data_IF_456110811204
#
_entry.id   IF_456110811204
#
_cell.length_a   1.000
_cell.length_b   1.000
_cell.length_c   1.000
_cell.angle_alpha   90.00
_cell.angle_beta   90.00
_cell.angle_gamma   90.00
#
_symmetry.space_group_name_H-M   'P 1'
#
loop_
_entity.id
_entity.type
_entity.pdbx_description
1 polymer ?
#
# COMPACT_ATOMS: atom_id res chain seq x y z
N UNK A 1 31.52 -13.52 44.66
CA UNK A 1 31.07 -12.60 43.96
C UNK A 1 31.14 -11.81 42.75
N UNK A 2 31.39 -12.09 41.54
CA UNK A 2 31.75 -11.13 40.55
C UNK A 2 29.93 -10.79 40.27
N UNK A 3 30.10 -9.37 40.50
CA UNK A 3 29.25 -8.27 39.63
C UNK A 3 29.25 -7.99 38.15
N UNK A 4 28.16 -8.73 37.77
CA UNK A 4 27.99 -8.66 36.37
C UNK A 4 27.88 -7.12 36.25
N UNK A 5 27.82 -6.51 35.34
CA UNK A 5 27.39 -4.61 34.88
C UNK A 5 27.18 -5.67 33.39
N UNK A 6 25.85 -4.92 33.15
CA UNK A 6 25.26 -5.29 32.13
C UNK A 6 25.21 -3.52 30.98
N UNK A 7 26.40 -3.60 30.29
CA UNK A 7 26.30 -2.52 29.80
C UNK A 7 25.26 -2.14 29.00
N UNK A 8 24.06 -1.62 28.84
CA UNK A 8 23.03 -1.22 28.09
C UNK A 8 23.90 -0.25 27.23
N UNK A 9 23.93 -0.59 25.56
CA UNK A 9 24.12 -0.10 24.31
C UNK A 9 23.09 0.74 24.07
N UNK A 10 23.04 2.23 24.02
CA UNK A 10 22.47 3.23 23.13
C UNK A 10 22.84 3.02 21.79
N UNK A 11 22.02 2.45 21.06
CA UNK A 11 22.37 2.78 19.57
C UNK A 11 21.49 4.15 19.37
N UNK A 12 22.47 4.89 19.10
CA UNK A 12 21.80 6.12 18.32
C UNK A 12 21.59 5.99 16.75
N UNK A 13 20.34 5.77 16.39
CA UNK A 13 19.88 6.12 14.93
C UNK A 13 20.45 7.15 14.81
N UNK A 14 21.18 7.42 13.88
CA UNK A 14 21.52 8.26 12.96
C UNK A 14 20.94 8.71 11.51
N UNK A 15 19.50 9.98 11.73
CA UNK A 15 18.97 9.93 10.98
C UNK A 15 19.78 9.85 9.37
N UNK A 16 19.60 9.70 8.81
CA UNK A 16 19.87 10.07 7.34
C UNK A 16 18.95 10.64 6.36
N UNK A 17 19.60 11.61 6.10
CA UNK A 17 19.19 12.59 4.75
C UNK A 17 19.49 12.50 3.77
N UNK A 18 18.81 12.05 2.44
CA UNK A 18 18.64 11.65 0.99
C UNK A 18 18.88 13.22 0.37
N UNK A 19 19.65 13.99 -0.43
CA UNK A 19 19.63 15.04 -1.02
C UNK A 19 19.27 14.22 -2.66
N UNK A 20 18.18 14.92 -2.96
CA UNK A 20 18.21 14.18 -4.50
C UNK A 20 18.06 16.09 -5.24
N UNK A 21 18.41 16.05 -6.53
CA UNK A 21 17.94 16.88 -7.65
C UNK A 21 16.59 17.19 -7.61
N UNK A 22 16.00 17.67 -8.07
CA UNK A 22 14.65 17.94 -8.37
C UNK A 22 13.98 19.38 -8.65
N UNK A 23 13.34 18.83 -9.90
CA UNK A 23 12.93 20.11 -11.27
C UNK A 23 11.31 20.79 -10.87
N UNK A 24 10.48 19.89 -9.64
CA UNK A 24 9.18 20.31 -9.98
C UNK A 24 8.64 20.61 -8.53
N UNK A 25 7.39 21.90 -8.77
CA UNK A 25 6.96 22.44 -7.64
C UNK A 25 6.58 21.28 -6.31
N UNK A 26 6.10 19.91 -6.67
CA UNK A 26 5.08 19.11 -5.02
C UNK A 26 5.64 19.08 -4.13
N UNK A 27 7.29 18.44 -4.34
CA UNK A 27 8.62 18.06 -3.74
C UNK A 27 9.39 19.10 -3.36
N UNK A 28 9.49 20.53 -3.71
CA UNK A 28 10.36 21.82 -3.28
C UNK A 28 11.20 21.26 -4.57
N UNK A 29 12.56 22.32 -4.50
CA UNK A 29 13.69 22.54 -5.32
C UNK A 29 14.96 21.49 -4.67
N UNK A 30 14.41 21.13 -3.57
CA UNK A 30 15.49 20.54 -2.59
C UNK A 30 15.14 19.57 -1.89
N UNK A 31 14.47 18.66 -2.87
CA UNK A 31 13.26 17.37 -1.63
C UNK A 31 14.17 16.83 -0.36
N UNK A 32 14.14 16.67 1.08
CA UNK A 32 14.87 15.72 1.83
C UNK A 32 14.28 14.91 2.24
N UNK A 33 14.52 13.51 1.45
CA UNK A 33 13.74 12.32 1.41
C UNK A 33 14.41 11.91 3.42
N UNK A 34 13.70 11.41 4.51
CA UNK A 34 13.89 11.02 5.62
C UNK A 34 13.81 9.23 5.66
N UNK A 35 14.93 8.82 6.15
CA UNK A 35 14.98 7.14 6.55
C UNK A 35 14.53 7.00 8.18
N UNK A 36 13.42 6.55 8.29
CA UNK A 36 13.10 6.53 9.35
C UNK A 36 13.00 4.77 9.89
N UNK A 37 13.57 4.14 9.28
CA UNK A 37 13.50 2.42 9.40
C UNK A 37 13.87 1.95 8.34
N UNK A 38 14.42 1.43 8.61
CA UNK A 38 15.28 -0.05 7.39
C UNK A 38 15.45 -1.31 7.82
N UNK A 39 14.91 -2.09 8.88
CA UNK A 39 15.42 -3.11 9.30
C UNK A 39 14.72 -4.17 8.74
N UNK A 40 13.58 -4.05 7.79
CA UNK A 40 12.82 -4.62 7.77
C UNK A 40 13.35 -5.70 6.02
N UNK A 41 12.07 -6.79 5.10
CA UNK A 41 12.16 -7.99 4.77
C UNK A 41 12.34 -6.95 3.24
N UNK A 42 10.84 -6.83 3.29
CA UNK A 42 9.75 -5.91 2.08
C UNK A 42 8.54 -5.11 2.82
N UNK A 43 8.85 -3.88 3.00
CA UNK A 43 8.17 -3.00 3.35
C UNK A 43 7.04 -3.05 2.55
N UNK A 44 6.50 -2.64 2.78
CA UNK A 44 4.59 -2.51 2.27
C UNK A 44 3.26 -1.60 3.06
N UNK A 45 2.56 -1.51 2.29
CA UNK A 45 1.02 -1.46 2.79
C UNK A 45 0.96 -0.13 3.81
N UNK A 46 1.30 0.99 4.24
CA UNK A 46 1.41 2.30 4.90
C UNK A 46 0.01 2.97 5.29
N UNK A 47 0.02 2.87 6.51
CA UNK A 47 -1.61 3.58 7.15
C UNK A 47 -1.19 4.61 8.03
N UNK A 48 -1.93 5.87 8.13
CA UNK A 48 -1.53 6.38 9.05
C UNK A 48 -3.02 6.85 10.17
N UNK A 49 -2.87 6.06 11.35
CA UNK A 49 -3.85 6.52 12.18
C UNK A 49 -4.38 7.60 12.18
N UNK A 50 -5.16 7.87 13.34
CA UNK A 50 -6.45 9.49 12.92
C UNK A 50 -5.10 10.02 14.45
N UNK A 51 -4.56 9.41 15.41
CA UNK A 51 -3.86 10.42 16.26
C UNK A 51 -1.94 10.55 15.60
N UNK A 52 -1.71 10.40 14.15
CA UNK A 52 -0.55 10.35 13.90
C UNK A 52 0.24 9.48 13.50
N UNK A 53 -0.30 7.85 14.24
CA UNK A 53 1.16 6.96 13.98
C UNK A 53 1.07 6.23 12.72
N UNK A 54 1.58 5.73 12.38
CA UNK A 54 2.12 5.31 10.80
C UNK A 54 2.32 3.93 11.44
N UNK A 55 1.63 3.10 10.51
CA UNK A 55 1.62 1.52 10.40
C UNK A 55 2.50 1.19 9.23
N UNK A 56 3.15 0.32 8.77
CA UNK A 56 3.60 -0.78 7.56
C UNK A 56 3.85 -2.14 7.76
N UNK A 57 3.50 -2.91 6.62
CA UNK A 57 3.65 -4.43 6.85
C UNK A 57 5.26 -4.24 6.58
N UNK A 58 5.66 -5.26 6.96
CA UNK A 58 7.20 -6.32 6.59
C UNK A 58 6.51 -7.72 6.21
N UNK A 59 6.77 -7.71 5.02
CA UNK A 59 6.09 -9.03 4.00
C UNK A 59 7.61 -10.28 4.11
N UNK A 60 7.26 -11.34 5.09
CA UNK A 60 8.01 -12.39 5.12
C UNK A 60 8.28 -12.68 3.77
N UNK A 61 9.49 -13.03 3.13
CA UNK A 61 10.01 -13.88 1.95
C UNK A 61 10.89 -15.38 2.33
N UNK A 62 10.22 -15.54 3.75
CA UNK A 62 11.11 -16.79 4.13
C UNK A 62 10.31 -17.49 5.32
N UNK A 63 10.66 -18.28 6.17
CA UNK A 63 9.53 -18.76 7.01
C UNK A 63 9.01 -18.61 8.00
N UNK A 64 9.68 -17.43 8.57
CA UNK A 64 9.30 -16.04 9.45
C UNK A 64 7.85 -15.65 9.03
N UNK A 65 7.00 -15.21 10.48
CA UNK A 65 5.67 -14.69 10.07
C UNK A 65 6.39 -13.77 9.44
N UNK A 66 5.17 -12.76 8.15
CA UNK A 66 5.11 -11.36 8.12
C UNK A 66 4.55 -10.30 9.35
N UNK A 67 5.17 -9.07 9.11
CA UNK A 67 4.43 -8.81 10.55
C UNK A 67 3.90 -7.02 9.86
N UNK A 68 3.74 -6.51 11.28
CA UNK A 68 2.93 -4.83 11.19
C UNK A 68 3.80 -4.15 11.86
N UNK A 69 4.32 -3.52 11.10
CA UNK A 69 5.44 -2.40 12.51
C UNK A 69 4.51 -0.72 12.79
N UNK A 70 4.79 -0.29 13.58
CA UNK A 70 4.33 0.86 13.81
C UNK A 70 5.41 2.26 14.51
N UNK A 71 5.09 3.29 13.35
CA UNK A 71 6.46 4.28 13.78
C UNK A 71 5.47 5.36 14.87
N UNK A 72 5.58 5.95 15.60
CA UNK A 72 5.47 7.23 16.58
C UNK A 72 5.76 8.36 16.34
N UNK A 73 5.34 9.15 15.38
CA UNK A 73 6.16 10.45 15.06
C UNK A 73 6.95 11.51 16.05
N UNK A 74 5.96 11.47 17.08
CA UNK A 74 6.29 12.19 18.46
C UNK A 74 7.74 12.03 19.25
N UNK A 75 8.21 10.36 18.83
CA UNK A 75 8.97 9.70 19.45
C UNK A 75 10.45 9.23 18.70
N UNK A 76 9.68 9.25 17.14
CA UNK A 76 11.12 8.72 16.53
C UNK A 76 11.23 7.11 16.57
N UNK A 77 10.49 6.60 17.37
CA UNK A 77 10.63 5.32 17.69
C UNK A 77 9.09 4.37 16.78
N UNK A 78 10.15 3.25 16.43
CA UNK A 78 9.49 2.04 15.53
C UNK A 78 9.53 0.99 16.25
N UNK A 79 8.41 0.22 16.86
CA UNK A 79 7.69 -1.14 17.43
C UNK A 79 6.98 -1.65 16.54
N UNK A 80 7.44 -3.44 17.04
CA UNK A 80 5.84 -4.05 16.28
C UNK A 80 4.83 -4.10 17.20
N UNK A 81 4.09 -4.02 16.06
CA UNK A 81 2.51 -3.48 16.22
C UNK A 81 1.66 -5.77 16.50
N UNK A 82 2.18 -6.25 14.76
CA UNK A 82 1.96 -7.72 15.10
C UNK A 82 3.03 -8.43 14.57
N UNK A 83 3.92 -9.19 15.64
CA UNK A 83 4.75 -9.88 15.02
C UNK A 83 4.40 -11.29 13.80
N UNK A 84 2.92 -11.06 13.99
CA UNK A 84 2.53 -12.57 13.40
C UNK A 84 1.12 -11.94 12.64
N UNK A 85 1.24 -11.19 11.38
CA UNK A 85 0.16 -10.77 10.24
C UNK A 85 -0.52 -11.48 9.75
N UNK A 86 -0.24 -13.11 9.40
CA UNK A 86 -0.31 -14.07 8.65
C UNK A 86 -0.37 -13.07 7.25
N UNK A 87 0.98 -12.62 7.12
CA UNK A 87 1.28 -11.56 5.52
C UNK A 87 0.45 -10.69 5.17
N UNK A 88 0.00 -10.04 6.02
CA UNK A 88 -0.62 -8.29 5.68
C UNK A 88 0.54 -7.60 4.85
N UNK A 89 -0.38 -6.87 3.80
CA UNK A 89 0.43 -6.32 2.86
C UNK A 89 -0.25 -4.85 2.79
N UNK A 90 -1.20 -4.42 1.83
CA UNK A 90 -2.05 -3.57 2.15
C UNK A 90 -2.55 -2.90 3.36
N UNK A 91 -2.41 -1.78 3.84
CA UNK A 91 -2.89 -1.45 5.14
C UNK A 91 -3.79 -0.48 5.14
N UNK A 92 -4.92 -0.23 5.60
CA UNK A 92 -5.94 0.77 5.99
C UNK A 92 -7.02 1.06 7.51
N UNK A 93 -6.78 2.40 8.21
CA UNK A 93 -7.86 2.61 8.62
C UNK A 93 -9.29 2.46 8.35
N UNK A 94 -10.07 1.70 8.86
CA UNK A 94 -11.82 2.47 8.73
C UNK A 94 -12.49 3.32 9.17
N UNK A 95 -13.05 3.87 9.32
CA UNK A 95 -13.84 5.09 10.26
C UNK A 95 -14.07 4.94 11.60
N UNK A 96 -14.26 3.61 12.16
CA UNK A 96 -14.35 3.04 13.69
C UNK A 96 -12.58 3.32 14.06
N UNK A 97 -11.41 3.33 13.35
CA UNK A 97 -9.86 3.20 13.72
C UNK A 97 -9.99 1.72 13.99
N UNK A 98 -10.40 1.15 13.34
CA UNK A 98 -9.47 -0.16 13.32
C UNK A 98 -8.84 -0.33 11.77
N UNK A 99 -7.93 -0.90 12.49
CA UNK A 99 -6.30 -1.32 10.88
C UNK A 99 -7.20 -2.63 10.33
N UNK A 100 -7.75 -2.30 9.09
CA UNK A 100 -7.32 -3.35 8.01
C UNK A 100 -6.52 -3.85 7.20
N UNK A 101 -6.14 -5.30 6.89
CA UNK A 101 -5.28 -5.70 6.25
C UNK A 101 -5.58 -6.61 5.41
N UNK A 102 -5.21 -6.58 4.07
CA UNK A 102 -5.02 -7.09 3.19
C UNK A 102 -3.83 -7.91 3.13
N UNK A 103 -3.85 -9.57 3.92
CA UNK A 103 -3.46 -10.50 3.73
C UNK A 103 -3.17 -11.61 2.96
N UNK A 104 -2.04 -11.74 2.52
CA UNK A 104 -1.88 -12.02 1.07
C UNK A 104 -1.39 -14.10 1.40
N UNK A 105 -1.38 -14.63 0.47
CA UNK A 105 -0.76 -15.84 0.27
C UNK A 105 0.77 -15.85 0.97
N UNK A 106 1.42 -16.76 0.31
CA UNK A 106 2.65 -17.45 0.92
C UNK A 106 2.84 -17.81 2.47
N UNK A 107 2.03 -19.00 2.80
CA UNK A 107 1.24 -19.53 4.17
C UNK A 107 0.52 -18.28 4.67
N UNK A 108 0.51 -17.18 4.37
CA UNK A 108 -0.21 -16.20 4.50
C UNK A 108 -2.06 -16.31 4.90
N UNK A 109 -2.99 -15.59 5.54
CA UNK A 109 -4.77 -15.90 5.78
C UNK A 109 -4.86 -15.65 4.53
N UNK A 110 -4.60 -15.24 3.07
CA UNK A 110 -5.76 -15.21 1.89
C UNK A 110 -6.89 -14.58 2.30
N UNK A 111 -6.73 -13.45 2.89
CA UNK A 111 -8.11 -12.82 3.67
C UNK A 111 -8.13 -11.36 3.89
N UNK A 112 -9.27 -10.83 4.00
CA UNK A 112 -9.26 -9.55 4.72
C UNK A 112 -9.61 -9.76 6.37
N UNK A 113 -8.87 -8.53 6.74
CA UNK A 113 -8.26 -9.05 8.00
C UNK A 113 -8.26 -7.28 8.86
N UNK A 114 -8.86 -7.61 10.36
CA UNK A 114 -8.74 -6.75 11.03
C UNK A 114 -7.56 -6.82 12.26
N UNK A 115 -6.26 -6.06 12.27
CA UNK A 115 -5.70 -5.72 13.54
C UNK A 115 -5.65 -5.51 14.70
N UNK A 116 -6.29 -5.86 15.90
CA UNK A 116 -6.53 -5.06 16.52
C UNK A 116 -5.57 -5.16 17.94
N UNK A 117 -5.41 -4.31 18.99
CA UNK A 117 -4.29 -4.16 19.60
C UNK A 117 -3.99 -5.93 20.43
N UNK A 118 -2.46 -5.43 20.77
CA UNK A 118 -1.52 -6.65 20.78
C UNK A 118 -1.20 -7.52 19.51
N UNK A 119 -1.97 -6.90 18.65
CA UNK A 119 -1.16 -7.77 17.14
C UNK A 119 -1.92 -8.85 16.83
N UNK A 120 -3.36 -9.00 17.47
CA UNK A 120 -4.50 -10.05 17.31
C UNK A 120 -4.65 -9.71 16.09
N UNK A 121 -4.80 -10.91 15.01
CA UNK A 121 -5.33 -10.48 13.84
C UNK A 121 -6.70 -11.43 13.44
N UNK A 122 -7.94 -10.59 12.97
CA UNK A 122 -9.33 -11.52 12.86
C UNK A 122 -9.55 -10.98 11.16
N UNK A 123 -10.57 -12.59 10.78
CA UNK A 123 -10.25 -12.41 9.38
C UNK A 123 -11.92 -11.60 9.38
N UNK A 124 -11.98 -10.94 8.19
CA UNK A 124 -13.36 -10.38 7.66
C UNK A 124 -13.91 -11.42 6.94
N UNK A 125 -13.03 -11.89 5.81
CA UNK A 125 -13.90 -12.60 4.89
C UNK A 125 -12.61 -13.38 4.06
N UNK A 126 -12.90 -14.40 3.96
CA UNK A 126 -11.62 -15.63 3.25
C UNK A 126 -12.23 -16.36 2.00
N UNK A 127 -13.29 -16.10 1.24
CA UNK A 127 -13.86 -16.60 0.51
C UNK A 127 -15.19 -15.73 -0.36
N UNK A 128 -15.21 -15.90 -1.48
CA UNK A 128 -16.65 -15.60 -2.37
C UNK A 128 -16.92 -16.85 -3.18
N UNK A 129 -18.56 -17.21 -2.80
CA UNK A 129 -18.77 -17.93 -3.92
C UNK A 129 -18.39 -19.41 -3.84
N UNK A 130 -17.58 -19.46 -2.07
CA UNK A 130 -17.06 -20.66 -2.19
C UNK A 130 -15.16 -21.38 -2.59
N UNK A 131 -14.97 -20.05 -3.32
CA UNK A 131 -13.46 -20.02 -3.54
C UNK A 131 -12.34 -18.97 -2.88
N UNK A 132 -11.58 -19.44 -2.43
CA UNK A 132 -10.76 -19.08 -2.04
C UNK A 132 -9.92 -17.98 -2.32
N UNK A 133 -9.75 -16.01 -1.94
CA UNK A 133 -8.97 -15.22 -2.18
C UNK A 133 -7.36 -15.79 -2.92
N UNK A 134 -6.66 -15.50 -3.60
CA UNK A 134 -5.67 -15.88 -4.32
C UNK A 134 -4.35 -15.25 -3.34
N UNK A 135 -3.86 -13.77 -3.33
CA UNK A 135 -3.51 -13.14 -2.66
C UNK A 135 -4.02 -11.83 -2.07
N UNK A 136 -4.56 -11.25 -1.53
CA UNK A 136 -5.24 -9.95 -1.36
C UNK A 136 -4.09 -9.13 -0.62
N UNK A 137 -3.59 -7.81 -1.66
CA UNK A 137 -2.81 -6.95 -2.17
C UNK A 137 -2.69 -6.05 -1.16
N UNK A 138 -3.81 -5.14 -2.10
CA UNK A 138 -3.74 -3.56 -1.39
C UNK A 138 -5.62 -3.31 -1.29
N UNK A 139 -5.90 -2.22 -0.32
CA UNK A 139 -7.17 -1.97 -0.06
C UNK A 139 -7.34 -0.60 0.10
N UNK A 140 -8.65 -0.23 -0.24
CA UNK A 140 -9.60 1.17 0.23
C UNK A 140 -10.45 1.56 0.70
N UNK A 141 -10.95 1.97 1.69
CA UNK A 141 -12.41 1.98 1.90
C UNK A 141 -12.73 3.29 1.52
N UNK A 142 -14.14 3.06 1.56
CA UNK A 142 -14.78 4.12 0.59
C UNK A 142 -15.59 5.00 1.64
N UNK A 143 -16.00 6.11 1.38
CA UNK A 143 -16.54 6.90 2.42
C UNK A 143 -18.22 6.54 2.96
N UNK A 144 -18.78 5.52 2.22
CA UNK A 144 -19.66 4.97 2.27
C UNK A 144 -19.56 3.57 3.20
N UNK A 145 -18.13 3.21 3.59
CA UNK A 145 -17.62 1.85 4.22
C UNK A 145 -17.81 0.59 3.58
N UNK A 146 -17.89 0.50 2.20
CA UNK A 146 -17.61 -0.96 1.52
C UNK A 146 -15.80 -0.68 1.34
N UNK A 147 -15.33 -2.04 1.17
CA UNK A 147 -13.92 -1.94 1.11
C UNK A 147 -14.06 -2.89 -0.51
N UNK A 148 -13.14 -1.81 -1.35
CA UNK A 148 -12.37 -2.38 -2.18
C UNK A 148 -10.79 -2.84 -1.81
N UNK A 149 -10.85 -4.19 -2.35
CA UNK A 149 -9.28 -4.96 -2.46
C UNK A 149 -9.04 -5.57 -3.30
N UNK A 150 -7.93 -5.65 -3.69
CA UNK A 150 -7.50 -6.14 -4.92
C UNK A 150 -6.90 -7.39 -4.88
N UNK A 151 -6.80 -8.79 -5.73
CA UNK A 151 -6.44 -10.02 -4.94
C UNK A 151 -5.50 -10.48 -6.33
N UNK A 152 -4.49 -9.92 -6.94
CA UNK A 152 -3.35 -10.81 -7.40
C UNK A 152 -3.10 -11.77 -6.71
N UNK A 153 -2.11 -12.69 -7.86
CA UNK A 153 -1.22 -13.67 -7.46
C UNK A 153 0.56 -13.44 -7.66
N UNK A 154 1.19 -12.84 -6.59
CA UNK A 154 2.74 -12.44 -6.97
C UNK A 154 2.99 -14.04 -6.43
N UNK A 155 2.87 -14.76 -5.26
CA UNK A 155 3.75 -15.57 -4.12
C UNK A 155 2.68 -16.92 -3.78
N UNK A 156 3.29 -17.52 -3.77
CA UNK A 156 2.46 -18.74 -2.59
C UNK A 156 2.18 -19.79 -3.64
N UNK A 157 1.95 -20.63 -3.13
CA UNK A 157 1.76 -22.30 -3.98
C UNK A 157 0.55 -22.64 -3.66
N UNK A 158 -0.35 -21.99 -2.52
CA UNK A 158 -1.90 -22.07 -2.78
C UNK A 158 -2.54 -22.28 -3.87
N UNK A 159 -3.97 -23.37 -4.07
CA UNK A 159 -4.07 -22.99 -5.33
C UNK A 159 -4.83 -21.87 -5.53
N UNK A 160 -4.80 -21.59 -7.02
CA UNK A 160 -5.70 -20.44 -7.41
C UNK A 160 -6.65 -20.86 -7.62
N UNK A 161 -7.72 -20.40 -6.78
CA UNK A 161 -9.43 -21.13 -7.11
C UNK A 161 -10.28 -20.28 -8.29
N UNK A 162 -10.12 -19.20 -8.32
CA UNK A 162 -10.11 -18.21 -9.39
C UNK A 162 -10.08 -18.10 -10.84
N UNK A 163 -10.60 -18.34 -11.62
CA UNK A 163 -10.18 -18.31 -13.32
C UNK A 163 -9.59 -16.81 -13.45
N UNK A 164 -9.62 -15.82 -12.90
CA UNK A 164 -8.91 -14.34 -13.00
C UNK A 164 -8.33 -13.85 -11.82
N UNK A 165 -7.84 -12.78 -11.64
CA UNK A 165 -7.44 -11.76 -10.71
C UNK A 165 -8.50 -10.78 -10.61
N UNK A 166 -9.26 -10.91 -9.48
CA UNK A 166 -10.19 -9.87 -9.11
C UNK A 166 -9.82 -8.64 -8.66
N UNK A 167 -10.57 -7.87 -8.50
CA UNK A 167 -10.93 -6.51 -7.63
C UNK A 167 -12.31 -7.07 -7.09
N UNK A 168 -12.21 -7.10 -5.50
CA UNK A 168 -13.54 -7.21 -4.57
C UNK A 168 -13.92 -6.12 -4.06
N UNK A 169 -15.31 -6.25 -3.43
CA UNK A 169 -15.92 -4.82 -2.32
C UNK A 169 -16.42 -6.42 -1.69
N UNK A 170 -15.95 -5.94 -0.30
CA UNK A 170 -16.78 -6.62 1.32
C UNK A 170 -17.50 -5.12 1.73
N UNK A 171 -18.71 -5.35 2.05
CA UNK A 171 -19.34 -5.04 2.62
C UNK A 171 -19.54 -5.61 4.42
N UNK A 172 -19.10 -4.53 4.95
CA UNK A 172 -18.91 -4.81 6.27
C UNK A 172 -20.59 -4.71 7.35
N UNK A 173 -21.12 -4.25 6.59
CA UNK A 173 -22.97 -4.39 7.45
C UNK A 173 -23.76 -5.67 7.10
N UNK A 174 -22.96 -6.23 5.74
CA UNK A 174 -23.52 -7.80 5.46
C UNK A 174 -22.57 -8.82 5.53
N UNK A 175 -21.15 -8.33 6.28
CA UNK A 175 -20.69 -9.16 6.43
C UNK A 175 -20.04 -10.67 4.79
N UNK A 176 -20.25 -9.61 3.41
CA UNK A 176 -20.22 -10.43 2.22
C UNK A 176 -19.04 -9.78 1.47
N UNK A 177 -18.39 -10.36 0.71
CA UNK A 177 -17.81 -9.79 -0.43
C UNK A 177 -18.22 -10.28 -1.46
N UNK A 178 -17.85 -9.27 -2.50
CA UNK A 178 -18.84 -9.66 -4.26
C UNK A 178 -17.16 -9.28 -5.34
N UNK A 179 -17.27 -10.31 -6.52
CA UNK A 179 -16.22 -9.31 -7.38
C UNK A 179 -16.98 -8.64 -7.76
N UNK A 180 -15.99 -7.29 -8.35
CA UNK A 180 -16.27 -6.26 -8.33
C UNK A 180 -15.84 -5.98 -9.78
N UNK A 181 -14.75 -6.37 -9.83
CA UNK A 181 -13.97 -6.10 -11.66
C UNK A 181 -13.17 -6.87 -11.85
N UNK A 182 -12.76 -7.48 -13.32
CA UNK A 182 -12.09 -8.32 -13.97
C UNK A 182 -11.42 -8.04 -14.58
N UNK A 183 -11.43 -6.53 -15.64
CA UNK A 183 -10.65 -5.56 -16.54
C UNK A 183 -9.15 -5.87 -16.20
N UNK A 184 -8.54 -5.55 -15.21
CA UNK A 184 -7.40 -5.46 -14.70
C UNK A 184 -7.10 -7.08 -15.02
N UNK A 185 -5.61 -7.44 -15.30
CA UNK A 185 -5.29 -9.03 -15.27
C UNK A 185 -4.65 -9.32 -13.76
N UNK A 186 -3.94 -8.10 -13.41
CA UNK A 186 -3.34 -8.36 -12.31
C UNK A 186 -3.38 -6.70 -11.60
N UNK A 187 -4.29 -6.76 -10.72
CA UNK A 187 -4.72 -5.59 -10.02
C UNK A 187 -3.57 -5.62 -8.54
N UNK A 188 -3.29 -4.41 -8.27
CA UNK A 188 -2.33 -3.98 -7.01
C UNK A 188 -2.91 -2.93 -6.46
N UNK A 189 -2.54 -1.58 -6.33
CA UNK A 189 -2.52 -0.83 -5.26
C UNK A 189 -4.28 -0.40 -6.09
N UNK A 190 -4.52 0.10 -4.88
CA UNK A 190 -6.14 0.57 -5.25
C UNK A 190 -6.41 2.09 -4.38
N UNK A 191 -6.80 3.37 -5.21
CA UNK A 191 -7.51 4.09 -4.27
C UNK A 191 -8.53 4.92 -5.17
N UNK A 192 -9.29 5.80 -4.22
CA UNK A 192 -10.20 6.22 -4.16
C UNK A 192 -10.46 7.91 -4.50
N UNK A 193 -10.85 8.71 -5.58
CA UNK A 193 -10.64 9.74 -5.76
C UNK A 193 -11.58 10.77 -4.48
N UNK A 194 -11.49 12.26 -4.11
CA UNK A 194 -11.31 13.09 -3.27
C UNK A 194 -13.62 13.02 -2.96
N UNK A 195 -13.72 13.05 -4.19
CA UNK A 195 -15.50 13.56 -4.30
C UNK A 195 -15.76 11.83 -4.09
N UNK A 196 -15.40 10.54 -3.95
CA UNK A 196 -15.78 9.41 -3.59
C UNK A 196 -16.31 8.72 -4.63
N UNK A 197 -16.02 9.06 -5.84
CA UNK A 197 -16.72 8.71 -7.45
C UNK A 197 -15.92 7.94 -8.67
N UNK A 198 -14.51 7.48 -8.30
CA UNK A 198 -13.83 7.21 -9.24
C UNK A 198 -12.89 6.12 -8.40
N UNK A 199 -13.52 4.98 -8.85
CA UNK A 199 -11.81 4.20 -7.71
C UNK A 199 -10.75 3.74 -9.42
N UNK A 200 -9.22 3.85 -8.66
CA UNK A 200 -8.29 3.48 -9.40
C UNK A 200 -7.94 2.64 -9.03
N UNK A 201 -7.10 1.76 -10.04
CA UNK A 201 -6.58 0.31 -9.84
C UNK A 201 -5.27 0.53 -10.60
N UNK A 202 -4.22 0.22 -9.72
CA UNK A 202 -3.11 -0.48 -10.54
C UNK A 202 -2.87 -1.68 -11.20
N UNK A 203 -2.77 -1.73 -12.65
CA UNK A 203 -2.50 -3.00 -13.11
C UNK A 203 -1.09 -3.38 -13.24
N UNK A 204 -0.09 -4.15 -12.28
CA UNK A 204 0.94 -4.54 -12.34
C UNK A 204 1.25 -6.00 -13.13
N UNK A 205 0.90 -6.23 -13.95
CA UNK A 205 1.04 -7.71 -14.87
C UNK A 205 2.48 -7.46 -15.59
N UNK A 206 3.84 -8.10 -14.50
CA UNK A 206 4.62 -8.29 -14.50
C UNK A 206 4.55 -9.86 -15.81
N UNK A 207 3.41 -10.03 -15.89
CA UNK A 207 3.53 -11.13 -16.79
C UNK A 207 3.51 -12.93 -16.26
N UNK A 208 4.61 -12.56 -15.00
CA UNK A 208 4.43 -14.07 -14.25
C UNK A 208 3.95 -14.45 -13.44
N UNK A 209 3.33 -15.29 -12.95
CA UNK A 209 2.83 -16.09 -11.80
C UNK A 209 3.37 -15.67 -10.70
N UNK A 210 4.81 -15.19 -10.47
CA UNK A 210 5.74 -15.14 -9.68
C UNK A 210 6.64 -14.14 -9.23
N UNK A 211 6.90 -13.67 -8.51
CA UNK A 211 7.75 -12.55 -8.19
C UNK A 211 9.19 -12.38 -8.91
N UNK A 212 9.57 -11.76 -9.72
CA UNK A 212 11.01 -11.12 -9.90
C UNK A 212 10.75 -12.20 -11.33
N UNK A 213 10.01 -13.02 -11.74
CA UNK A 213 10.17 -13.13 -13.10
C UNK A 213 9.23 -12.31 -14.10
N UNK A 214 10.07 -12.13 -15.85
CA UNK A 214 9.67 -11.42 -16.64
C UNK A 214 8.59 -12.44 -17.70
N UNK A 215 7.62 -12.08 -18.03
CA UNK A 215 6.76 -12.87 -18.97
C UNK A 215 7.47 -11.82 -20.60
N UNK A 216 6.55 -12.48 -21.87
CA UNK A 216 6.94 -11.80 -22.78
C UNK A 216 5.58 -10.64 -23.22
N UNK A 217 4.70 -10.75 -22.78
CA UNK A 217 3.67 -9.50 -22.94
C UNK A 217 3.04 -8.88 -21.43
N UNK A 218 4.35 -8.33 -20.51
CA UNK A 218 3.85 -7.30 -19.10
C UNK A 218 3.24 -6.26 -19.79
N UNK A 219 1.74 -6.39 -19.24
CA UNK A 219 0.88 -4.94 -18.87
C UNK A 219 1.13 -4.15 -17.29
N UNK A 220 1.12 -2.79 -17.87
CA UNK A 220 1.65 -1.89 -16.43
C UNK A 220 0.42 -0.65 -16.96
N UNK A 221 -0.43 -0.36 -16.13
CA UNK A 221 -1.43 0.73 -16.63
C UNK A 221 -2.17 0.79 -15.08
N UNK A 222 -2.65 1.86 -15.50
CA UNK A 222 -3.49 2.88 -14.30
C UNK A 222 -4.95 2.64 -14.89
N UNK A 223 -5.94 2.21 -14.17
CA UNK A 223 -7.07 2.37 -14.38
C UNK A 223 -8.12 2.83 -13.70
N UNK A 224 -9.12 3.12 -13.79
CA UNK A 224 -10.41 4.14 -13.48
C UNK A 224 -11.59 3.50 -13.60
N UNK A 225 -12.77 3.67 -12.57
CA UNK A 225 -13.96 3.13 -12.75
C UNK A 225 -14.47 3.99 -12.40
N UNK A 226 -16.25 4.31 -12.48
CA UNK A 226 -17.12 5.03 -11.56
C UNK A 226 -17.31 4.31 -10.28
N UNK A 227 -17.82 4.63 -9.12
CA UNK A 227 -19.03 4.13 -8.29
C UNK A 227 -20.21 4.35 -7.95
N UNK A 228 -20.71 3.15 -8.59
CA UNK A 228 -22.30 3.62 -8.66
C UNK A 228 -22.48 3.44 -6.85
N UNK A 229 -24.32 3.91 -6.79
CA UNK A 229 -24.67 4.25 -5.25
C UNK A 229 -24.64 2.86 -4.45
N UNK A 230 -25.05 1.64 -5.01
CA UNK A 230 -24.21 0.69 -4.37
C UNK A 230 -22.87 0.12 -3.81
N UNK A 231 -22.02 0.81 -4.88
CA UNK A 231 -20.62 0.73 -4.92
C UNK A 231 -20.39 -0.14 -6.07
N UNK A 232 -21.32 0.01 -7.33
CA UNK A 232 -20.76 -1.21 -8.24
C UNK A 232 -19.62 -0.56 -9.02
N UNK A 233 -19.36 -1.29 -9.92
CA UNK A 233 -17.83 -0.40 -10.93
C UNK A 233 -18.61 -0.57 -12.27
N UNK A 234 -18.32 1.01 -12.69
CA UNK A 234 -18.56 1.14 -14.03
C UNK A 234 -18.13 1.78 -14.99
N UNK A 235 -18.17 1.88 -15.68
CA UNK A 235 -17.66 2.89 -17.15
C UNK A 235 -15.84 2.85 -17.02
N UNK A 236 -16.04 1.30 -16.84
CA UNK A 236 -13.86 1.06 -17.21
C UNK A 236 -13.57 2.00 -17.94
N UNK A 237 -12.29 2.19 -17.67
CA UNK A 237 -10.96 3.07 -18.76
C UNK A 237 -9.75 2.68 -18.16
N UNK A 238 -8.93 2.37 -18.79
CA UNK A 238 -7.61 2.31 -19.22
C UNK A 238 -6.91 3.99 -18.93
N UNK A 239 -6.32 4.62 -18.22
CA UNK A 239 -6.04 5.78 -17.81
C UNK A 239 -4.91 6.14 -18.45
N UNK A 240 -4.03 5.49 -17.73
CA UNK A 240 -2.69 5.57 -18.08
C UNK A 240 -1.83 3.76 -18.89
N UNK A 241 -1.14 3.95 -19.95
CA UNK A 241 -0.32 2.97 -20.34
C UNK A 241 1.52 3.26 -19.78
N UNK A 242 1.90 2.51 -19.13
CA UNK A 242 3.22 2.19 -18.74
C UNK A 242 3.77 1.32 -19.68
N UNK A 243 5.73 1.88 -19.63
CA UNK A 243 6.21 1.36 -20.52
C UNK A 243 6.44 -0.55 -20.04
N UNK A 244 6.11 -0.96 -20.39
CA UNK A 244 6.31 -2.57 -19.91
C UNK A 244 7.23 -2.94 -18.73
N UNK A 245 8.57 -2.36 -18.94
CA UNK A 245 9.18 -2.78 -18.03
C UNK A 245 8.98 -1.69 -16.67
N UNK A 246 7.79 -1.08 -16.67
CA UNK A 246 7.90 0.33 -15.41
C UNK A 246 6.20 -0.39 -14.90
N UNK A 247 5.97 -0.29 -14.06
CA UNK A 247 4.50 -0.07 -13.14
C UNK A 247 4.16 0.73 -12.47
N UNK A 248 3.50 0.98 -11.97
CA UNK A 248 2.68 1.36 -10.30
C UNK A 248 2.45 0.25 -9.37
N UNK A 249 2.75 0.52 -8.23
CA UNK A 249 2.45 -0.26 -7.08
C UNK A 249 1.34 -0.15 -6.60
N UNK A 250 1.58 0.29 -5.05
CA UNK A 250 0.65 1.50 -3.74
C UNK A 250 0.54 2.76 -4.04
N UNK A 251 -0.41 3.31 -4.05
CA UNK A 251 -1.16 4.91 -4.66
C UNK A 251 -1.71 6.11 -2.99
N UNK A 252 -1.16 6.89 -2.89
CA UNK A 252 -1.78 7.63 -2.37
C UNK A 252 -2.50 8.85 -3.52
N UNK A 253 -3.42 9.84 -2.31
CA UNK A 253 -4.26 10.83 -3.27
C UNK A 253 -3.86 12.10 -2.11
N UNK A 254 -4.00 13.21 -2.88
CA UNK A 254 -3.86 15.04 -2.40
C UNK A 254 -5.22 15.37 -2.76
N UNK A 255 -5.72 16.17 -1.84
CA UNK A 255 -6.87 17.10 -2.19
C UNK A 255 -7.44 17.76 -3.17
N UNK A 256 -6.36 17.78 -3.85
CA UNK A 256 -6.75 17.75 -5.66
C UNK A 256 -6.99 17.21 -6.21
N UNK A 257 -6.93 15.83 -5.94
CA UNK A 257 -6.78 14.35 -6.66
C UNK A 257 -5.63 14.46 -7.48
N UNK A 258 -4.55 14.51 -7.37
CA UNK A 258 -3.58 14.05 -7.68
C UNK A 258 -2.76 13.42 -7.03
N UNK A 259 -2.48 11.85 -7.92
CA UNK A 259 -1.76 10.47 -7.61
C UNK A 259 -0.86 10.48 -7.23
N UNK A 260 -0.19 9.87 -6.20
CA UNK A 260 1.24 9.88 -6.14
C UNK A 260 1.18 8.34 -6.00
N UNK A 261 2.14 7.65 -7.05
CA UNK A 261 2.50 6.18 -7.23
C UNK A 261 3.19 6.01 -6.90
N UNK A 262 3.69 4.55 -6.22
CA UNK A 262 5.16 4.01 -5.93
C UNK A 262 5.21 3.22 -7.44
N UNK A 263 6.35 4.14 -7.99
CA UNK A 263 6.70 3.86 -9.43
C UNK A 263 7.77 2.70 -9.50
N UNK A 264 7.68 1.97 -10.18
CA UNK A 264 8.70 0.90 -10.11
C UNK A 264 9.51 0.26 -11.41
N UNK A 265 10.43 0.57 -11.87
CA UNK A 265 11.11 0.35 -13.52
C UNK A 265 12.10 0.31 -13.01
N UNK A 266 13.09 -0.74 -13.87
CA UNK A 266 14.81 -1.08 -13.20
C UNK A 266 16.00 0.46 -13.85
N UNK A 267 15.00 1.76 -14.29
CA UNK A 267 15.82 2.66 -15.25
C UNK A 267 15.68 3.91 -14.37
N UNK A 268 14.42 4.10 -14.16
CA UNK A 268 13.58 5.00 -13.49
C UNK A 268 12.58 4.67 -12.45
N UNK A 269 13.09 4.35 -10.85
CA UNK A 269 11.92 4.42 -10.46
C UNK A 269 11.64 5.44 -9.05
N UNK A 270 10.80 5.83 -8.25
CA UNK A 270 10.09 6.79 -7.54
C UNK A 270 8.85 6.90 -6.85
N UNK A 271 8.41 8.00 -6.66
CA UNK A 271 7.10 8.67 -6.51
C UNK A 271 6.72 9.31 -7.77
N UNK A 272 5.77 8.77 -8.58
CA UNK A 272 5.22 9.29 -9.89
C UNK A 272 4.25 10.19 -9.26
N UNK A 273 3.92 11.43 -9.66
CA UNK A 273 2.61 12.31 -9.38
C UNK A 273 1.56 12.51 -10.76
N UNK A 274 0.65 12.29 -10.84
CA UNK A 274 -0.30 12.33 -11.78
C UNK A 274 -1.63 13.04 -11.17
N UNK A 275 -1.97 13.61 -12.46
CA UNK A 275 -3.34 14.44 -12.59
C UNK A 275 -4.27 13.24 -12.86
N UNK A 276 -5.75 13.40 -12.63
CA UNK A 276 -6.74 12.62 -13.22
C UNK A 276 -6.58 12.13 -14.72
N UNK A 277 -6.31 12.78 -15.31
CA UNK A 277 -6.09 12.72 -17.06
C UNK A 277 -5.23 11.83 -17.42
N UNK A 278 -4.14 11.08 -16.15
CA UNK A 278 -3.31 10.42 -16.18
C UNK A 278 -1.96 11.14 -16.86
N UNK A 279 -1.73 12.48 -17.02
CA UNK A 279 -0.79 13.49 -16.85
C UNK A 279 0.70 13.04 -15.40
N UNK A 280 1.48 13.09 -16.00
CA UNK A 280 3.25 13.06 -15.17
C UNK A 280 3.04 14.47 -14.92
N UNK A 281 2.90 14.74 -14.05
CA UNK A 281 3.55 16.47 -13.07
C UNK A 281 4.46 16.56 -12.07
N UNK A 282 4.91 15.51 -11.59
CA UNK A 282 5.93 15.81 -10.51
C UNK A 282 6.54 14.52 -10.46
N UNK A 283 7.99 13.77 -10.50
CA UNK A 283 8.15 12.83 -9.84
C UNK A 283 9.84 12.85 -8.82
N UNK A 284 9.52 11.99 -7.40
CA UNK A 284 10.84 12.06 -6.85
C UNK A 284 11.80 11.02 -6.84
N UNK A 285 13.12 10.99 -7.13
CA UNK A 285 13.61 9.52 -7.52
C UNK A 285 13.53 8.92 -5.62
N UNK A 286 13.56 7.63 -5.97
CA UNK A 286 13.81 7.43 -4.39
C UNK A 286 15.21 6.34 -3.96
N UNK A 287 15.48 5.73 -2.97
CA UNK A 287 17.32 5.02 -2.86
C UNK A 287 17.19 3.46 -3.58
N UNK A 288 15.73 2.66 -3.28
CA UNK A 288 15.46 2.05 -4.09
C UNK A 288 14.18 1.90 -4.20
N UNK A 289 13.73 1.01 -4.60
CA UNK A 289 12.16 0.17 -5.57
C UNK A 289 11.35 0.92 -4.59
N UNK A 290 10.25 2.05 -4.52
CA UNK A 290 9.20 2.15 -3.66
C UNK A 290 8.26 1.26 -3.87
N UNK A 291 7.61 0.83 -2.78
CA UNK A 291 6.47 -0.31 -2.72
C UNK A 291 5.08 0.14 -2.70
N UNK A 292 4.81 1.47 -1.80
CA UNK A 292 3.51 1.93 -0.90
C UNK A 292 4.06 3.43 -0.40
N UNK A 293 3.06 4.36 -0.98
CA UNK A 293 2.78 5.38 0.17
C UNK A 293 1.67 5.93 0.97
N UNK A 294 1.57 6.78 1.83
CA UNK A 294 0.51 7.30 2.50
C UNK A 294 0.35 8.85 2.95
N UNK A 295 -0.10 9.52 2.87
CA UNK A 295 -0.34 11.22 3.53
C UNK A 295 0.00 10.75 4.75
N UNK A 296 0.41 11.55 6.12
CA UNK A 296 0.07 11.76 7.12
C UNK A 296 -1.24 12.70 7.44
N UNK A 297 -1.97 12.84 8.84
CA UNK A 297 -2.99 13.50 9.00
C UNK A 297 -2.63 14.53 9.66
N UNK A 298 -3.74 15.82 10.07
CA UNK A 298 -3.88 16.49 10.81
C UNK A 298 -2.58 17.64 10.85
N UNK A 299 -2.26 17.96 11.31
CA UNK A 299 -0.93 19.00 11.46
C UNK A 299 0.35 18.73 10.19
N UNK A 300 0.29 17.09 10.13
CA UNK A 300 1.38 16.38 9.26
C UNK A 300 0.69 15.90 7.94
N UNK A 301 -0.91 16.38 7.68
CA UNK A 301 -0.97 16.05 6.18
C UNK A 301 0.02 16.30 5.22
N UNK A 302 0.60 17.27 5.02
CA UNK A 302 1.89 17.51 3.81
C UNK A 302 3.03 16.52 4.00
N UNK A 303 2.65 15.77 4.97
CA UNK A 303 3.91 15.29 5.08
C UNK A 303 3.23 13.54 3.90
N UNK A 304 4.50 12.71 3.24
CA UNK A 304 4.27 11.71 2.42
C UNK A 304 5.26 10.77 2.98
N UNK A 305 4.12 9.81 3.27
CA UNK A 305 5.08 8.44 4.23
C UNK A 305 5.48 7.56 3.52
N UNK A 306 6.19 6.71 3.12
CA UNK A 306 6.98 5.58 2.12
C UNK A 306 7.12 4.67 2.79
N UNK A 307 7.20 3.10 1.95
CA UNK A 307 7.69 2.07 1.80
C UNK A 307 8.47 1.96 1.07
N UNK A 308 9.87 1.85 1.01
CA UNK A 308 10.66 1.59 0.03
C UNK A 308 12.17 0.25 0.17
N UNK A 309 11.77 -0.22 -0.37
CA UNK A 309 12.78 -1.74 -0.42
C UNK A 309 12.79 -2.31 1.19
N UNK A 310 13.60 -2.14 2.05
CA UNK A 310 13.37 -2.75 3.37
C UNK A 310 13.03 -1.38 4.26
N UNK A 311 12.45 -0.48 4.16
CA UNK A 311 12.50 0.77 4.94
C UNK A 311 10.90 1.52 4.80
N UNK A 312 10.66 2.63 6.07
CA UNK A 312 10.07 3.35 6.20
C UNK A 312 10.88 5.06 6.01
N UNK A 313 10.08 5.51 5.15
CA UNK A 313 10.76 6.74 5.01
C UNK A 313 9.90 7.93 5.03
N UNK A 314 10.01 9.27 5.17
CA UNK A 314 8.92 10.62 4.81
C UNK A 314 9.61 11.48 4.13
N UNK A 315 8.37 12.29 3.77
CA UNK A 315 9.34 13.86 3.00
C UNK A 315 7.98 14.48 3.32
N UNK A 316 8.57 16.20 3.62
CA UNK A 316 7.57 17.16 2.95
C UNK A 316 7.28 17.08 1.53
N UNK A 317 5.78 17.78 1.46
CA UNK A 317 5.53 18.51 0.31
C UNK A 317 4.95 19.29 0.30
N UNK A 318 4.48 20.08 -0.57
CA UNK A 318 3.17 21.39 -0.94
C UNK A 318 2.07 21.22 -0.88
N UNK A 319 1.59 20.09 -0.88
CA UNK A 319 0.14 19.02 -0.94
C UNK A 319 -0.20 19.62 0.27
N UNK A 320 -1.65 18.53 0.17
CA UNK A 320 -2.43 18.33 1.57
C UNK A 320 -3.10 17.09 1.08
N UNK A 321 -2.62 15.96 2.11
CA UNK A 321 -2.74 14.21 1.71
C UNK A 321 -4.34 14.25 1.89
N UNK A 322 -5.12 13.58 1.02
CA UNK A 322 -6.60 12.84 1.67
C UNK A 322 -6.60 11.65 1.80
N UNK A 323 -7.89 11.99 2.72
CA UNK A 323 -7.80 10.37 3.27
C UNK A 323 -9.49 10.04 3.24
N UNK A 324 -9.50 8.84 2.77
CA UNK A 324 -10.99 8.81 2.48
C UNK A 324 -11.96 8.45 3.42
N UNK A 325 -11.83 8.24 4.77
CA UNK A 325 -11.92 8.12 5.96
C UNK A 325 -11.49 9.41 6.79
N UNK A 326 -12.55 10.24 7.51
CA UNK A 326 -11.70 11.34 8.75
C UNK A 326 -11.91 10.68 9.54
#
# INVERSE_FOLDING_TARGET
MLKSVTRTAVVLSLLSLVRLAHAGDIFGENPELEQLWNEGTFTEGVAVAKDGRVYFSDISRGDEPGRVLRFDPATSKTDVYCADSGQSNGLMFDKSGRLLAACGANHGRRALCVIGEGGKVEELVTNVDGQHFNSPNDLVVHPRGFVFFSDPRYVGDEPIEFDLMWVFRFNPATGKAVRAAAEVTKPNGVIISPDGKTLYVAETNNGSPQFGERAKEPKMALHAYTIGEGGELENHRQLVEFDPAGGIDGMTMDTQGRIYAAFRNPERFGIKVINSEGKELDFLPTPDLPTNCCFGRNQDSGTLYLTIGTGLYRIKTDSTGFHTVK
#
